data_IF_195096214380
#
_entry.id   IF_195096214380
#
_cell.length_a   1.000
_cell.length_b   1.000
_cell.length_c   1.000
_cell.angle_alpha   90.00
_cell.angle_beta   90.00
_cell.angle_gamma   90.00
#
_symmetry.space_group_name_H-M   'P 1'
#
loop_
_entity.id
_entity.type
_entity.pdbx_description
1 polymer ?
#
# COMPACT_ATOMS: atom_id res chain seq x y z
N UNK A 1 -30.48 14.69 -8.66
CA UNK A 1 -29.06 13.62 -8.70
C UNK A 1 -28.34 14.15 -7.63
N UNK A 2 -28.09 13.50 -6.58
CA UNK A 2 -27.22 13.30 -5.08
C UNK A 2 -25.29 13.35 -5.78
N UNK A 3 -24.87 13.06 -4.96
CA UNK A 3 -23.18 12.97 -5.17
C UNK A 3 -22.71 12.15 -4.05
N UNK A 4 -21.71 11.53 -4.46
CA UNK A 4 -20.87 10.80 -3.33
C UNK A 4 -19.31 11.46 -3.04
N UNK A 5 -19.84 11.84 -1.88
CA UNK A 5 -18.79 12.30 -1.27
C UNK A 5 -17.63 10.98 -0.36
N UNK A 6 -16.36 10.98 -1.41
CA UNK A 6 -15.54 9.99 -0.58
C UNK A 6 -14.35 11.58 0.31
N UNK A 7 -14.51 10.57 1.90
CA UNK A 7 -13.95 11.53 3.12
C UNK A 7 -13.29 11.07 3.97
N UNK A 8 -11.74 11.17 4.16
CA UNK A 8 -10.57 10.96 4.57
C UNK A 8 -11.13 11.22 6.87
N UNK A 9 -11.00 10.21 7.26
CA UNK A 9 -11.05 9.91 8.60
C UNK A 9 -10.05 10.27 9.25
N UNK A 10 -9.67 10.34 10.80
CA UNK A 10 -8.34 10.14 11.52
C UNK A 10 -7.67 8.84 11.36
N UNK A 11 -6.41 8.45 11.40
CA UNK A 11 -5.41 7.31 11.49
C UNK A 11 -5.27 7.33 12.96
N UNK A 12 -5.81 8.15 13.75
CA UNK A 12 -5.14 7.77 15.59
C UNK A 12 -5.40 9.00 16.19
N UNK A 13 -5.42 10.66 15.57
CA UNK A 13 -5.73 11.67 16.28
C UNK A 13 -6.85 12.40 16.07
N UNK A 14 -8.21 12.89 16.71
CA UNK A 14 -9.37 13.13 15.98
C UNK A 14 -8.98 14.31 15.86
N UNK A 15 -7.98 15.24 16.93
CA UNK A 15 -7.69 16.32 15.62
C UNK A 15 -7.27 16.50 14.24
N UNK A 16 -6.72 15.16 14.00
CA UNK A 16 -6.47 15.43 12.26
C UNK A 16 -7.58 15.53 11.21
N UNK A 17 -9.16 15.61 11.87
CA UNK A 17 -10.45 15.76 11.71
C UNK A 17 -10.24 17.03 10.35
N UNK A 18 -10.74 17.51 9.72
CA UNK A 18 -11.00 18.31 8.79
C UNK A 18 -12.20 19.06 8.98
N UNK A 19 -11.95 20.65 9.26
CA UNK A 19 -13.43 21.06 9.51
C UNK A 19 -14.76 20.74 8.22
N UNK A 20 -13.55 20.64 6.87
CA UNK A 20 -14.63 20.19 5.73
C UNK A 20 -15.41 18.66 5.67
N UNK A 21 -14.53 17.95 6.46
CA UNK A 21 -14.75 16.58 6.44
C UNK A 21 -16.13 16.29 7.51
N UNK A 22 -16.33 17.30 8.74
CA UNK A 22 -17.01 17.28 9.92
C UNK A 22 -18.50 17.96 8.84
N UNK A 23 -18.14 18.96 8.23
CA UNK A 23 -19.20 19.44 7.27
C UNK A 23 -19.80 19.01 6.22
N UNK A 24 -19.35 18.11 5.97
CA UNK A 24 -19.77 17.07 4.34
C UNK A 24 -20.77 15.77 5.33
N UNK A 25 -19.69 15.42 6.63
CA UNK A 25 -20.37 14.41 7.06
C UNK A 25 -22.06 14.83 7.66
N UNK A 26 -22.04 15.85 8.13
CA UNK A 26 -23.12 16.34 9.10
C UNK A 26 -24.51 17.09 7.80
N UNK A 27 -24.03 17.03 6.60
CA UNK A 27 -24.55 17.39 5.49
C UNK A 27 -25.12 16.37 4.37
N UNK A 28 -24.83 15.16 4.91
CA UNK A 28 -25.09 13.93 3.71
C UNK A 28 -25.82 13.48 4.39
N UNK A 29 -26.98 13.09 3.90
CA UNK A 29 -28.34 12.05 4.05
C UNK A 29 -27.92 10.79 4.59
N UNK A 30 -27.06 10.01 4.18
CA UNK A 30 -26.57 9.00 5.07
C UNK A 30 -25.12 8.88 4.28
N UNK A 31 -24.30 7.90 5.64
CA UNK A 31 -22.79 8.06 5.32
C UNK A 31 -22.64 5.99 5.27
N UNK A 32 -22.14 5.55 4.15
CA UNK A 32 -21.38 4.12 4.07
C UNK A 32 -20.64 4.03 4.91
N UNK A 33 -20.54 3.25 5.75
CA UNK A 33 -19.62 3.06 7.16
C UNK A 33 -18.65 1.76 6.75
N UNK A 34 -17.71 1.72 6.68
CA UNK A 34 -16.96 0.10 6.95
C UNK A 34 -17.32 -0.67 7.82
N UNK A 35 -17.02 -0.22 9.43
CA UNK A 35 -17.33 -0.63 10.50
C UNK A 35 -18.31 0.48 11.40
N UNK A 36 -19.76 0.13 11.21
CA UNK A 36 -20.61 1.30 11.37
C UNK A 36 -20.82 1.75 13.12
N UNK A 37 -19.76 0.38 13.88
CA UNK A 37 -19.59 0.79 15.65
C UNK A 37 -18.60 1.53 15.59
N UNK A 38 -17.09 1.57 14.70
CA UNK A 38 -16.32 2.37 14.93
C UNK A 38 -16.72 4.17 13.92
N UNK A 39 -17.03 4.41 13.19
CA UNK A 39 -17.63 5.43 12.75
C UNK A 39 -18.61 6.01 13.56
N UNK A 40 -19.88 4.84 14.43
CA UNK A 40 -20.43 6.03 14.93
C UNK A 40 -19.94 6.51 16.34
N UNK A 41 -18.79 5.87 16.61
CA UNK A 41 -17.69 6.92 18.12
C UNK A 41 -17.42 7.77 17.52
N UNK A 42 -16.80 7.83 16.16
CA UNK A 42 -16.25 9.12 15.72
C UNK A 42 -17.47 10.50 15.17
N UNK A 43 -18.73 9.80 14.47
CA UNK A 43 -20.09 11.05 14.71
C UNK A 43 -20.18 11.78 15.92
N UNK A 44 -20.42 10.64 16.81
CA UNK A 44 -21.02 11.12 18.62
C UNK A 44 -19.71 11.99 18.93
N UNK A 45 -18.45 11.96 18.57
CA UNK A 45 -17.25 12.54 19.27
C UNK A 45 -17.67 14.11 18.98
N UNK A 46 -18.10 14.27 17.42
CA UNK A 46 -18.29 15.46 16.79
C UNK A 46 -19.54 16.19 16.38
N UNK A 47 -20.59 15.09 17.63
CA UNK A 47 -22.09 15.60 17.77
C UNK A 47 -22.58 15.31 16.34
N UNK A 48 -22.59 14.64 15.23
CA UNK A 48 -22.84 14.29 13.99
C UNK A 48 -23.85 12.95 14.18
N UNK A 49 -25.40 13.80 13.63
CA UNK A 49 -26.34 12.18 13.82
C UNK A 49 -26.68 12.13 12.26
N UNK A 50 -26.13 11.68 11.66
CA UNK A 50 -26.66 11.45 10.47
C UNK A 50 -26.31 9.58 9.87
N UNK A 51 -27.75 9.34 9.45
CA UNK A 51 -27.35 7.65 9.55
C UNK A 51 -26.04 6.89 8.72
N UNK A 52 -26.27 6.38 9.63
CA UNK A 52 -25.59 4.85 9.09
C UNK A 52 -25.89 4.07 7.53
N UNK A 53 -24.65 3.34 7.12
CA UNK A 53 -25.06 2.47 6.46
C UNK A 53 -23.98 1.55 6.27
N UNK A 54 -23.73 0.66 6.62
CA UNK A 54 -23.02 -0.77 6.23
C UNK A 54 -22.49 -1.18 5.11
N UNK A 55 -21.31 -0.32 4.87
CA UNK A 55 -21.00 -1.21 3.58
C UNK A 55 -18.96 -1.56 3.80
N UNK A 56 -18.55 -2.58 3.58
CA UNK A 56 -17.87 -3.31 3.31
C UNK A 56 -17.36 -4.21 2.38
N UNK A 57 -16.70 -4.69 2.31
CA UNK A 57 -15.75 -5.84 1.49
C UNK A 57 -16.74 -6.57 1.00
N UNK A 58 -17.34 -7.62 1.85
CA UNK A 58 -18.23 -8.96 1.87
C UNK A 58 -19.65 -8.28 1.06
N UNK A 59 -20.47 -7.76 1.65
CA UNK A 59 -21.42 -6.79 0.97
C UNK A 59 -21.46 -5.98 -0.16
N UNK A 60 -20.43 -5.12 -0.11
CA UNK A 60 -20.27 -4.00 -1.53
C UNK A 60 -20.99 -3.93 -2.83
N UNK A 61 -21.17 -5.37 -3.18
CA UNK A 61 -21.79 -6.07 -4.48
C UNK A 61 -23.11 -5.47 -4.21
N UNK A 62 -23.85 -6.39 -3.46
CA UNK A 62 -25.14 -6.53 -2.97
C UNK A 62 -25.74 -4.83 -2.28
N UNK A 63 -25.08 -4.31 -1.65
CA UNK A 63 -25.87 -2.87 -0.86
C UNK A 63 -25.32 -1.54 -2.01
N UNK A 64 -24.07 -2.18 -2.80
CA UNK A 64 -23.72 -0.97 -4.19
C UNK A 64 -24.33 -0.44 -4.65
N UNK A 65 -25.71 -1.06 -4.80
CA UNK A 65 -26.56 -0.91 -6.18
C UNK A 65 -27.64 -0.18 -5.11
N UNK A 66 -27.78 -0.24 -4.33
CA UNK A 66 -29.56 0.25 -3.43
C UNK A 66 -28.77 1.97 -3.11
N UNK A 67 -27.56 2.09 -2.39
CA UNK A 67 -26.60 2.89 -2.53
C UNK A 67 -27.08 3.92 -3.62
N UNK A 68 -26.41 3.52 -4.96
CA UNK A 68 -26.63 4.32 -6.21
C UNK A 68 -27.62 4.81 -5.98
N UNK A 69 -28.78 4.27 -6.55
CA UNK A 69 -30.53 4.12 -6.83
C UNK A 69 -30.67 5.10 -5.56
N UNK A 70 -30.24 5.08 -4.27
CA UNK A 70 -30.36 6.66 -3.64
C UNK A 70 -29.91 7.78 -3.79
N UNK A 71 -28.63 7.94 -4.61
CA UNK A 71 -27.74 8.78 -4.51
C UNK A 71 -28.47 9.06 -6.10
N UNK A 72 -28.74 8.54 -6.75
CA UNK A 72 -29.51 8.92 -8.07
C UNK A 72 -31.24 9.62 -8.13
N UNK A 73 -31.90 9.25 -6.84
CA UNK A 73 -32.98 9.71 -6.24
C UNK A 73 -32.72 11.29 -5.54
N UNK A 74 -31.37 11.92 -5.92
CA UNK A 74 -31.15 12.94 -5.29
C UNK A 74 -30.68 13.44 -3.78
N UNK A 75 -30.72 12.00 -3.09
CA UNK A 75 -29.81 12.01 -1.57
C UNK A 75 -28.26 11.96 -2.07
N UNK A 76 -27.59 12.77 -1.21
CA UNK A 76 -26.26 13.45 -0.82
C UNK A 76 -25.73 11.81 0.16
N UNK A 77 -24.45 11.16 -0.39
CA UNK A 77 -23.82 9.93 0.79
C UNK A 77 -22.26 10.54 1.04
N UNK A 78 -22.06 10.48 1.95
CA UNK A 78 -20.81 10.43 2.04
C UNK A 78 -20.30 8.86 2.92
N UNK A 79 -19.04 8.20 1.92
CA UNK A 79 -18.30 7.29 2.00
C UNK A 79 -16.84 7.35 3.15
N UNK A 80 -16.95 6.68 4.59
CA UNK A 80 -15.75 6.61 5.22
C UNK A 80 -15.45 5.53 5.41
N UNK A 81 -13.89 5.13 6.03
CA UNK A 81 -13.43 4.01 6.23
C UNK A 81 -13.00 4.23 8.04
N UNK A 82 -12.79 2.65 8.60
CA UNK A 82 -12.22 2.96 10.07
C UNK A 82 -11.30 4.28 10.52
N UNK A 83 -10.58 4.04 9.39
CA UNK A 83 -9.40 4.76 9.61
C UNK A 83 -8.33 5.27 7.79
N UNK A 84 -8.43 6.87 7.58
CA UNK A 84 -7.77 7.40 6.64
C UNK A 84 -8.45 7.83 5.59
N UNK A 85 -8.27 7.22 4.22
CA UNK A 85 -8.66 7.89 3.04
C UNK A 85 -9.33 6.24 2.84
N UNK A 86 -10.84 6.59 2.35
CA UNK A 86 -11.03 5.01 1.31
C UNK A 86 -11.17 4.86 0.48
N UNK A 87 -11.29 3.99 -0.16
CA UNK A 87 -10.70 3.76 -1.33
C UNK A 87 -9.19 3.06 -1.57
N UNK A 88 -8.39 3.51 -0.52
CA UNK A 88 -6.93 2.60 -0.23
C UNK A 88 -6.18 1.72 0.39
N UNK A 89 -6.77 0.49 0.50
CA UNK A 89 -6.12 -0.45 0.87
C UNK A 89 -8.30 -0.74 1.98
N UNK A 90 -9.01 -0.08 1.49
CA UNK A 90 -10.24 -0.21 2.61
C UNK A 90 -11.32 0.20 1.48
N UNK A 91 -12.40 -0.65 1.88
CA UNK A 91 -13.84 -0.33 0.80
C UNK A 91 -13.91 0.23 0.39
N UNK A 92 -14.08 0.90 -0.69
CA UNK A 92 -15.36 2.33 -1.40
C UNK A 92 -15.04 2.04 -2.93
N UNK A 93 -14.15 1.31 -3.67
CA UNK A 93 -13.55 1.38 -4.91
C UNK A 93 -14.76 1.06 -5.98
N UNK A 94 -15.41 -0.19 -5.46
CA UNK A 94 -16.13 -0.39 -6.40
C UNK A 94 -17.46 0.49 -6.18
N UNK A 95 -17.66 0.93 -5.17
CA UNK A 95 -18.96 2.28 -4.96
C UNK A 95 -18.96 3.19 -5.95
N UNK A 96 -17.38 3.99 -5.86
CA UNK A 96 -16.95 5.08 -6.75
C UNK A 96 -17.30 4.87 -8.31
N UNK A 97 -16.53 3.46 -8.07
CA UNK A 97 -16.63 3.01 -10.29
C UNK A 97 -18.36 2.76 -10.30
N UNK A 98 -19.26 2.38 -9.28
CA UNK A 98 -20.42 2.28 -9.91
C UNK A 98 -20.83 3.36 -9.71
N UNK A 99 -20.94 4.62 -9.21
CA UNK A 99 -21.27 5.79 -9.56
C UNK A 99 -20.40 6.70 -10.67
N UNK A 100 -19.45 6.97 -10.88
CA UNK A 100 -19.05 6.78 -11.82
C UNK A 100 -19.29 6.80 -13.25
N UNK A 101 -19.79 5.55 -13.31
CA UNK A 101 -19.89 4.66 -14.74
C UNK A 101 -21.40 4.98 -15.10
N UNK A 102 -22.50 5.61 -13.59
CA UNK A 102 -23.70 6.12 -13.99
C UNK A 102 -24.08 7.40 -14.11
N UNK A 103 -23.24 8.21 -13.88
CA UNK A 103 -22.61 9.95 -14.18
C UNK A 103 -23.22 10.83 -12.70
N UNK A 104 -22.58 9.43 -12.19
CA UNK A 104 -22.80 10.22 -10.44
C UNK A 104 -21.74 11.12 -10.17
N UNK A 105 -21.98 12.77 -9.50
CA UNK A 105 -20.89 13.28 -9.45
C UNK A 105 -20.01 12.57 -8.33
N UNK A 106 -18.80 12.58 -8.39
CA UNK A 106 -17.89 12.12 -7.10
C UNK A 106 -17.21 13.00 -6.52
N UNK A 107 -16.73 13.54 -5.74
CA UNK A 107 -16.11 14.51 -4.50
C UNK A 107 -14.73 13.79 -3.70
N UNK A 108 -14.27 14.64 -3.45
CA UNK A 108 -13.00 14.13 -2.19
C UNK A 108 -13.41 15.30 -1.42
N UNK A 109 -13.14 14.75 -0.10
CA UNK A 109 -12.94 15.12 1.35
C UNK A 109 -11.77 14.94 1.97
N UNK A 110 -10.52 15.35 1.14
CA UNK A 110 -8.87 14.89 1.89
C UNK A 110 -9.05 14.94 3.19
N UNK A 111 -8.29 13.87 3.77
CA UNK A 111 -7.73 14.03 5.41
C UNK A 111 -6.40 13.29 5.44
N UNK A 112 -6.29 12.32 6.54
CA UNK A 112 -5.15 11.87 6.85
C UNK A 112 -4.65 11.05 6.25
N UNK A 113 -3.64 10.23 6.11
CA UNK A 113 -3.52 8.81 5.11
C UNK A 113 -1.94 8.83 5.55
N UNK A 114 -1.92 7.35 6.15
CA UNK A 114 -0.87 6.84 6.94
C UNK A 114 0.51 6.83 5.53
N UNK A 115 0.22 6.44 4.28
CA UNK A 115 1.41 6.13 3.38
C UNK A 115 1.50 7.31 3.21
N UNK A 116 1.56 8.56 3.13
CA UNK A 116 2.02 9.81 2.75
C UNK A 116 2.92 10.47 3.93
N UNK A 117 1.90 10.42 4.93
CA UNK A 117 2.41 10.78 6.24
C UNK A 117 3.50 9.94 6.83
N UNK A 118 3.63 8.93 6.24
CA UNK A 118 4.87 8.01 6.53
C UNK A 118 6.10 8.45 5.74
N UNK A 119 5.75 8.81 4.62
CA UNK A 119 6.74 9.07 3.58
C UNK A 119 7.59 9.93 3.63
N UNK A 120 6.57 10.92 4.43
CA UNK A 120 7.15 12.29 4.56
C UNK A 120 7.98 12.44 5.69
N UNK A 121 8.08 11.80 6.79
CA UNK A 121 8.89 11.66 7.75
C UNK A 121 9.81 10.52 7.68
N UNK A 122 10.05 9.42 6.55
CA UNK A 122 10.40 8.47 6.27
C UNK A 122 12.30 8.98 6.47
N UNK A 123 13.01 9.92 5.89
CA UNK A 123 14.28 10.57 5.40
C UNK A 123 14.63 9.83 4.23
N UNK A 124 13.50 9.35 3.79
CA UNK A 124 14.27 8.52 2.33
C UNK A 124 13.83 9.53 1.18
N UNK A 125 13.98 8.54 -0.20
CA UNK A 125 13.80 9.55 -1.34
C UNK A 125 12.22 9.72 -1.20
N UNK A 126 11.38 10.70 -1.22
CA UNK A 126 9.95 11.30 -1.91
C UNK A 126 9.28 11.57 -3.41
N UNK A 127 10.33 11.83 -4.33
CA UNK A 127 10.17 12.16 -5.30
C UNK A 127 9.07 11.41 -6.19
N UNK A 128 9.62 9.71 -5.69
CA UNK A 128 8.77 8.83 -6.80
C UNK A 128 8.76 7.55 -5.64
N UNK A 129 7.77 7.30 -5.27
CA UNK A 129 7.42 6.29 -4.56
C UNK A 129 6.01 4.93 -5.03
N UNK A 130 6.19 4.13 -4.30
CA UNK A 130 5.08 2.95 -4.90
C UNK A 130 4.53 2.05 -4.05
N UNK A 131 3.08 2.44 -3.65
CA UNK A 131 2.36 2.13 -2.42
C UNK A 131 2.07 0.51 -2.72
N UNK A 132 2.52 -0.74 -2.09
CA UNK A 132 2.01 -1.84 -2.04
C UNK A 132 1.14 -2.29 -1.28
N UNK A 133 0.38 -1.76 -0.47
CA UNK A 133 -0.74 -2.09 0.72
C UNK A 133 0.07 -3.49 1.78
N UNK A 134 -0.63 -4.33 2.11
CA UNK A 134 -0.53 -5.60 3.03
C UNK A 134 -0.04 -6.36 2.27
N UNK A 135 1.13 -7.60 2.96
CA UNK A 135 1.49 -8.56 2.29
C UNK A 135 0.70 -9.71 2.41
N UNK A 136 0.53 -10.63 1.52
CA UNK A 136 -0.19 -11.85 1.70
C UNK A 136 0.31 -12.79 3.28
N UNK A 137 -0.56 -12.88 4.13
CA UNK A 137 -0.10 -13.82 4.77
C UNK A 137 0.17 -15.47 4.42
N UNK A 138 0.05 -15.60 3.03
CA UNK A 138 0.41 -16.80 2.69
C UNK A 138 1.80 -16.37 1.98
N UNK A 139 2.64 -17.29 2.48
CA UNK A 139 3.92 -17.26 2.15
C UNK A 139 4.07 -17.13 0.71
N UNK A 140 3.50 -18.45 -0.08
CA UNK A 140 4.17 -18.42 -1.76
C UNK A 140 3.92 -17.10 -2.55
N UNK A 141 2.48 -16.47 -1.88
CA UNK A 141 2.35 -15.14 -2.58
C UNK A 141 2.57 -13.56 -2.27
N UNK A 142 3.20 -13.56 -0.76
CA UNK A 142 4.12 -12.52 0.03
C UNK A 142 5.49 -12.42 -0.77
N UNK A 143 6.40 -13.79 -1.00
CA UNK A 143 7.62 -14.13 -1.58
C UNK A 143 7.63 -13.74 -3.17
N UNK A 144 6.13 -14.67 -3.91
CA UNK A 144 6.03 -13.79 -4.96
C UNK A 144 5.90 -12.26 -5.41
N UNK A 145 4.88 -11.53 -4.28
CA UNK A 145 5.36 -9.73 -4.58
C UNK A 145 6.31 -9.68 -4.01
N UNK A 146 6.84 -9.93 -3.16
CA UNK A 146 8.52 -9.44 -3.29
C UNK A 146 9.68 -9.79 -4.17
N UNK A 147 9.25 -10.34 -4.77
CA UNK A 147 10.06 -10.59 -5.86
C UNK A 147 9.69 -9.73 -6.90
N UNK A 148 8.58 -9.43 -7.32
CA UNK A 148 7.88 -8.70 -8.33
C UNK A 148 8.39 -7.05 -8.11
N UNK A 149 8.67 -6.57 -6.90
CA UNK A 149 9.13 -5.54 -6.91
C UNK A 149 10.55 -5.09 -6.12
N UNK A 150 11.54 -6.52 -5.98
CA UNK A 150 12.76 -6.25 -5.91
C UNK A 150 13.69 -5.21 -6.51
N UNK A 151 13.31 -5.03 -7.90
CA UNK A 151 14.15 -4.39 -8.72
C UNK A 151 13.54 -2.83 -8.83
N UNK A 152 12.28 -2.43 -8.33
CA UNK A 152 11.54 -1.23 -8.17
C UNK A 152 12.83 0.12 -7.74
N UNK A 153 12.46 0.69 -8.41
CA UNK A 153 13.90 2.08 -7.52
C UNK A 153 12.98 3.19 -7.11
N UNK A 154 11.73 2.80 -6.96
CA UNK A 154 11.15 4.08 -6.28
C UNK A 154 10.82 3.85 -4.67
N UNK A 155 10.80 4.60 -4.08
CA UNK A 155 10.61 4.38 -2.35
C UNK A 155 9.41 3.37 -2.71
N UNK A 156 9.23 2.23 -1.78
CA UNK A 156 8.12 1.27 -1.74
C UNK A 156 7.66 1.50 -0.16
N UNK A 157 6.01 1.36 -0.35
CA UNK A 157 5.72 1.47 1.43
C UNK A 157 4.73 0.30 1.69
N UNK A 158 4.79 -0.16 2.56
CA UNK A 158 3.83 -1.16 2.84
C UNK A 158 3.29 -1.25 4.36
N UNK A 159 1.77 -1.59 4.16
CA UNK A 159 1.40 -1.79 5.74
C UNK A 159 1.58 -3.05 5.80
N UNK A 160 1.46 -3.14 7.58
CA UNK A 160 2.41 -4.11 8.43
C UNK A 160 1.42 -4.46 9.51
N UNK A 161 0.98 -5.47 10.11
CA UNK A 161 0.45 -5.54 11.32
C UNK A 161 1.62 -6.46 12.33
N UNK A 162 1.69 -5.67 13.46
CA UNK A 162 2.88 -6.30 14.54
C UNK A 162 3.10 -7.76 14.27
N UNK A 163 2.19 -8.37 14.61
CA UNK A 163 2.09 -10.03 14.63
C UNK A 163 2.98 -10.92 13.26
N UNK A 164 3.10 -9.79 12.18
CA UNK A 164 3.29 -11.04 11.12
C UNK A 164 4.77 -9.77 10.45
N UNK A 165 5.24 -8.67 11.25
CA UNK A 165 6.34 -7.51 11.05
C UNK A 165 7.35 -8.22 11.24
N UNK A 166 8.19 -9.69 12.00
CA UNK A 166 9.48 -9.85 12.01
C UNK A 166 9.40 -11.13 10.94
N UNK A 167 8.21 -11.65 10.37
CA UNK A 167 8.46 -12.72 9.19
C UNK A 167 8.25 -11.95 7.67
N UNK A 168 7.71 -10.68 7.74
CA UNK A 168 7.78 -10.00 6.87
C UNK A 168 9.15 -9.07 6.89
N UNK A 169 9.90 -8.15 7.90
CA UNK A 169 11.02 -8.09 7.63
C UNK A 169 12.19 -9.16 7.33
N UNK A 170 11.98 -10.23 7.67
CA UNK A 170 13.17 -11.38 7.18
C UNK A 170 13.35 -11.59 5.56
N UNK A 171 11.80 -11.54 5.22
CA UNK A 171 11.30 -12.24 3.58
C UNK A 171 11.88 -10.59 2.94
N UNK A 172 11.86 -9.42 3.41
CA UNK A 172 12.22 -8.17 2.74
C UNK A 172 13.76 -8.35 2.74
N UNK A 173 14.38 -8.77 3.87
CA UNK A 173 15.52 -9.10 3.71
C UNK A 173 16.45 -9.45 2.76
N UNK A 174 15.66 -10.45 2.42
CA UNK A 174 16.15 -11.70 1.82
C UNK A 174 15.77 -11.94 0.29
N UNK A 175 14.74 -10.90 0.00
CA UNK A 175 14.38 -9.97 -1.50
C UNK A 175 15.04 -8.90 -1.71
N UNK A 176 15.51 -7.92 -1.02
CA UNK A 176 15.81 -6.68 -0.98
C UNK A 176 17.13 -6.14 -0.92
N UNK A 177 18.04 -7.66 -0.01
CA UNK A 177 19.43 -7.11 0.54
C UNK A 177 18.85 -5.90 1.52
N UNK A 178 19.76 -5.45 2.27
CA UNK A 178 20.21 -4.51 3.31
C UNK A 178 19.90 -3.48 3.17
N UNK A 179 18.54 -2.97 2.61
CA UNK A 179 18.33 -1.42 2.71
C UNK A 179 18.19 -0.96 3.57
N UNK A 180 18.16 0.39 3.42
CA UNK A 180 17.60 1.45 4.48
C UNK A 180 16.01 1.25 4.39
N UNK A 181 15.61 1.20 5.65
CA UNK A 181 14.28 1.33 6.10
C UNK A 181 13.35 2.17 7.19
N UNK A 182 12.29 3.11 6.53
CA UNK A 182 12.19 3.70 7.92
C UNK A 182 10.72 3.12 8.46
N UNK A 183 10.36 2.25 9.80
CA UNK A 183 9.37 1.86 10.45
C UNK A 183 8.35 3.16 10.96
N UNK A 184 7.81 3.57 10.54
CA UNK A 184 6.71 4.27 11.29
C UNK A 184 5.20 3.63 11.59
N UNK A 185 5.47 4.03 12.97
CA UNK A 185 4.76 2.67 14.37
C UNK A 185 3.82 4.13 14.98
N UNK A 186 2.13 3.46 14.75
CA UNK A 186 1.26 3.92 15.82
C UNK A 186 1.16 5.86 15.31
N UNK A 187 1.43 6.53 14.33
CA UNK A 187 1.53 7.33 13.60
C UNK A 187 -0.07 8.18 14.16
N UNK A 188 0.34 9.51 14.58
CA UNK A 188 -0.58 10.25 15.67
C UNK A 188 -0.95 10.18 16.52
N UNK A 189 -0.69 8.64 17.01
CA UNK A 189 -1.09 8.31 18.34
C UNK A 189 0.03 8.64 19.38
N UNK A 190 -0.55 8.56 20.65
CA UNK A 190 0.78 8.79 22.06
C UNK A 190 1.53 8.01 21.60
N UNK A 191 1.85 7.05 20.77
CA UNK A 191 3.29 5.80 21.28
C UNK A 191 3.64 5.60 19.72
N UNK A 192 3.75 7.03 18.49
CA UNK A 192 4.28 7.64 17.36
C UNK A 192 5.79 7.12 17.54
N UNK A 193 6.32 6.45 16.68
CA UNK A 193 7.90 6.19 16.50
C UNK A 193 8.08 5.86 15.49
N UNK A 194 9.15 6.82 14.52
CA UNK A 194 9.58 6.28 13.67
C UNK A 194 11.35 5.95 13.78
N UNK A 195 11.33 4.39 13.40
CA UNK A 195 12.63 3.62 13.61
C UNK A 195 13.51 4.04 12.36
N UNK A 196 14.37 4.41 11.96
CA UNK A 196 15.09 4.66 10.95
C UNK A 196 16.25 3.65 11.09
N UNK A 197 16.70 2.66 9.78
CA UNK A 197 17.68 2.05 10.09
C UNK A 197 17.80 1.36 8.74
N UNK A 198 18.60 0.13 8.68
CA UNK A 198 18.60 -1.13 7.83
C UNK A 198 17.48 -2.39 8.37
N UNK A 199 17.84 -3.40 6.71
CA UNK A 199 16.07 -4.58 7.07
C UNK A 199 16.98 -5.01 7.98
N UNK A 200 18.11 -5.61 7.79
CA UNK A 200 19.29 -6.28 9.12
C UNK A 200 19.14 -6.11 10.46
N UNK A 201 18.96 -4.68 10.52
CA UNK A 201 19.05 -3.95 11.92
C UNK A 201 17.50 -3.88 12.27
N UNK A 202 16.93 -3.59 11.51
CA UNK A 202 15.32 -4.19 11.88
C UNK A 202 14.89 -4.99 12.22
N UNK A 203 15.39 -6.45 11.59
CA UNK A 203 15.17 -8.02 11.90
C UNK A 203 15.98 -8.29 13.36
N UNK A 204 16.71 -7.71 13.72
CA UNK A 204 17.72 -8.08 14.88
C UNK A 204 16.89 -7.54 16.08
N UNK A 205 16.82 -6.02 15.78
CA UNK A 205 15.83 -5.14 16.87
C UNK A 205 14.76 -6.29 17.51
N UNK A 206 13.51 -6.04 16.33
CA UNK A 206 12.47 -6.73 16.57
C UNK A 206 12.10 -8.38 16.45
N UNK A 207 13.62 -9.19 16.69
CA UNK A 207 13.59 -10.27 17.55
C UNK A 207 14.16 -10.43 19.00
N UNK A 208 14.49 -9.73 19.10
CA UNK A 208 14.72 -8.88 20.55
C UNK A 208 13.62 -8.13 21.10
N UNK A 209 12.61 -7.49 20.61
CA UNK A 209 11.76 -6.76 21.37
C UNK A 209 10.35 -7.05 20.52
N UNK A 210 9.49 -7.48 21.26
CA UNK A 210 8.11 -7.80 20.67
C UNK A 210 7.53 -6.27 20.10
N UNK A 211 6.80 -6.66 18.70
CA UNK A 211 6.86 -5.41 17.52
C UNK A 211 4.87 -5.26 18.46
N UNK A 212 4.34 -3.76 18.82
CA UNK A 212 3.22 -3.77 19.09
C UNK A 212 2.74 -2.45 18.39
N UNK A 213 1.51 -2.53 18.46
CA UNK A 213 0.71 -1.50 17.22
C UNK A 213 0.90 -1.49 15.66
N UNK A 214 0.42 -0.50 14.92
CA UNK A 214 0.45 -0.74 13.51
C UNK A 214 1.58 -0.03 12.49
N UNK A 215 1.85 -0.58 11.92
CA UNK A 215 3.24 -0.16 11.01
C UNK A 215 3.20 0.36 9.81
N UNK A 216 3.97 1.28 9.32
CA UNK A 216 3.95 1.80 7.87
C UNK A 216 5.46 1.14 7.20
N UNK A 217 6.06 0.95 7.09
CA UNK A 217 7.18 0.25 6.24
C UNK A 217 7.29 1.14 4.86
N UNK A 218 8.59 1.79 5.26
CA UNK A 218 8.73 2.75 4.05
C UNK A 218 10.26 2.11 3.40
N UNK A 219 10.69 1.76 2.33
CA UNK A 219 12.16 0.76 2.11
C UNK A 219 12.92 1.91 1.03
N UNK A 220 14.26 1.87 0.94
CA UNK A 220 14.60 2.47 -0.18
C UNK A 220 14.27 1.35 -1.41
N UNK A 221 14.28 2.21 -2.37
CA UNK A 221 14.40 1.34 -3.86
C UNK A 221 15.66 0.53 -4.50
N UNK A 222 15.38 0.64 -5.29
CA UNK A 222 16.76 -0.50 -5.58
C UNK A 222 17.52 0.51 -6.04
N UNK A 223 18.85 0.59 -6.12
CA UNK A 223 20.18 1.53 -6.56
C UNK A 223 20.17 1.12 -7.91
N UNK A 224 20.35 1.94 -8.85
CA UNK A 224 20.38 1.66 -10.17
C UNK A 224 21.57 1.11 -11.23
N UNK A 225 22.66 0.91 -9.66
CA UNK A 225 23.41 0.36 -9.67
C UNK A 225 23.35 -1.12 -9.29
N UNK A 226 22.41 -1.64 -9.07
CA UNK A 226 22.51 -3.02 -8.54
C UNK A 226 21.70 -3.14 -9.93
N UNK A 227 21.28 -2.70 -10.48
CA UNK A 227 20.40 -2.92 -11.76
C UNK A 227 21.24 -2.91 -13.01
N UNK A 228 22.20 -2.89 -12.74
CA UNK A 228 23.35 -2.60 -13.67
C UNK A 228 23.30 -3.43 -14.89
N UNK A 229 22.50 -3.12 -16.31
CA UNK A 229 23.05 -3.92 -16.91
C UNK A 229 24.29 -3.83 -17.44
N UNK A 230 24.66 -5.13 -17.58
CA UNK A 230 25.89 -5.30 -18.00
C UNK A 230 26.83 -4.80 -19.40
N UNK A 231 27.44 -3.56 -19.17
CA UNK A 231 27.86 -2.44 -19.81
C UNK A 231 28.45 -3.73 -21.28
N UNK A 232 28.41 -5.00 -21.26
CA UNK A 232 29.06 -5.65 -22.36
C UNK A 232 28.74 -6.77 -22.30
N UNK A 233 28.60 -7.73 -23.64
CA UNK A 233 27.81 -9.11 -23.41
C UNK A 233 28.63 -9.99 -22.71
N UNK A 234 29.46 -9.72 -22.36
CA UNK A 234 30.78 -11.23 -21.21
C UNK A 234 30.10 -10.69 -19.74
N UNK A 235 29.58 -9.49 -19.39
CA UNK A 235 29.27 -9.48 -17.78
C UNK A 235 27.82 -9.67 -18.16
N UNK A 236 27.18 -9.42 -19.19
CA UNK A 236 25.80 -10.39 -19.45
C UNK A 236 25.84 -11.55 -19.22
N UNK A 237 26.82 -12.30 -19.76
CA UNK A 237 26.71 -13.83 -20.05
C UNK A 237 27.36 -14.14 -18.78
N UNK A 238 28.00 -13.90 -17.80
CA UNK A 238 28.21 -13.84 -16.26
C UNK A 238 27.02 -13.68 -15.39
N UNK A 239 26.26 -13.04 -15.99
CA UNK A 239 24.94 -12.61 -14.90
C UNK A 239 24.13 -14.02 -15.52
N UNK A 240 24.05 -14.53 -16.73
CA UNK A 240 23.44 -15.83 -16.58
C UNK A 240 24.01 -16.83 -16.16
N UNK A 241 25.31 -17.23 -16.32
CA UNK A 241 25.54 -18.07 -15.80
C UNK A 241 25.79 -18.22 -14.07
N UNK A 242 25.45 -16.97 -13.11
CA UNK A 242 25.11 -16.75 -11.94
C UNK A 242 23.60 -17.44 -12.06
N UNK A 243 22.90 -16.77 -12.86
CA UNK A 243 21.12 -17.25 -12.30
C UNK A 243 20.92 -18.90 -12.75
N UNK A 244 21.81 -19.39 -13.46
CA UNK A 244 22.06 -21.23 -13.54
C UNK A 244 22.42 -21.90 -12.65
N UNK A 245 23.65 -21.40 -11.93
CA UNK A 245 24.26 -22.00 -10.89
C UNK A 245 23.16 -22.01 -9.80
N UNK A 246 22.40 -20.63 -9.91
CA UNK A 246 21.58 -20.55 -8.84
C UNK A 246 20.17 -21.85 -9.12
N UNK A 247 20.49 -22.76 -10.06
CA UNK A 247 19.10 -23.52 -10.24
C UNK A 247 18.44 -23.10 -11.26
N UNK A 248 18.40 -22.06 -12.10
CA UNK A 248 17.35 -21.53 -13.17
C UNK A 248 17.52 -22.36 -14.19
N UNK A 249 17.07 -22.25 -15.28
CA UNK A 249 17.23 -23.16 -16.47
C UNK A 249 18.01 -22.09 -17.57
N UNK A 250 18.88 -22.68 -18.36
CA UNK A 250 19.59 -21.46 -18.57
C UNK A 250 18.83 -20.69 -19.79
N UNK A 251 17.78 -20.78 -20.80
CA UNK A 251 17.14 -20.51 -21.83
C UNK A 251 16.02 -19.70 -20.77
N UNK A 252 15.45 -19.36 -19.11
CA UNK A 252 14.75 -18.59 -18.63
C UNK A 252 15.75 -17.58 -18.09
N UNK A 253 17.45 -17.76 -17.66
CA UNK A 253 18.14 -16.53 -17.21
C UNK A 253 18.57 -15.96 -17.99
N UNK A 254 18.76 -16.37 -19.80
CA UNK A 254 19.10 -15.63 -20.69
C UNK A 254 18.07 -14.60 -21.19
N UNK A 255 16.58 -15.57 -21.01
CA UNK A 255 15.44 -14.14 -21.12
C UNK A 255 15.69 -13.23 -20.13
N UNK A 256 15.48 -13.54 -19.04
CA UNK A 256 15.86 -12.72 -17.48
C UNK A 256 16.74 -11.68 -17.75
N UNK A 257 18.02 -11.57 -18.19
CA UNK A 257 18.92 -10.98 -18.52
C UNK A 257 18.75 -10.03 -19.53
N UNK A 258 18.56 -10.84 -20.77
CA UNK A 258 18.48 -9.90 -21.99
C UNK A 258 17.33 -8.74 -21.85
N UNK A 259 16.28 -9.17 -20.86
CA UNK A 259 15.12 -8.14 -20.74
C UNK A 259 15.68 -6.85 -19.32
N UNK A 260 16.76 -7.11 -18.82
CA UNK A 260 17.69 -6.28 -18.10
C UNK A 260 18.29 -5.83 -18.69
N UNK A 261 19.09 -5.90 -19.59
CA UNK A 261 20.59 -5.46 -20.29
C UNK A 261 20.22 -4.58 -21.82
N UNK A 262 19.05 -5.37 -22.13
CA UNK A 262 18.78 -4.67 -23.63
C UNK A 262 19.50 -5.93 -24.50
N UNK A 263 20.46 -6.74 -24.69
CA UNK A 263 20.95 -7.65 -25.48
C UNK A 263 20.28 -8.79 -25.59
N UNK A 264 20.40 -9.47 -26.72
CA UNK A 264 19.93 -10.43 -27.71
C UNK A 264 19.87 -12.02 -26.62
N UNK A 265 18.87 -12.49 -26.33
CA UNK A 265 18.18 -13.81 -25.86
C UNK A 265 19.07 -14.79 -26.79
N UNK A 266 18.81 -14.94 -27.97
CA UNK A 266 19.68 -15.77 -28.91
C UNK A 266 20.81 -15.68 -28.71
N UNK A 267 21.75 -14.41 -28.57
CA UNK A 267 22.93 -14.53 -28.66
C UNK A 267 23.52 -14.83 -27.08
N UNK A 268 23.17 -14.33 -25.97
CA UNK A 268 23.16 -14.99 -24.43
C UNK A 268 23.11 -16.24 -24.18
N UNK A 269 22.24 -16.98 -25.03
CA UNK A 269 22.21 -18.63 -25.31
C UNK A 269 23.24 -19.06 -26.29
N UNK A 270 23.44 -18.60 -27.27
CA UNK A 270 24.56 -19.31 -28.24
C UNK A 270 26.07 -19.00 -27.24
N UNK A 271 26.29 -18.29 -26.60
CA UNK A 271 27.19 -17.71 -25.70
C UNK A 271 27.58 -18.65 -24.38
N UNK A 272 26.09 -19.08 -23.79
CA UNK A 272 26.17 -20.03 -22.86
C UNK A 272 26.86 -21.19 -22.71
N UNK A 273 26.59 -22.00 -24.03
CA UNK A 273 26.47 -23.50 -24.53
C UNK A 273 27.78 -23.45 -25.61
N UNK A 274 28.40 -22.56 -25.63
CA UNK A 274 30.12 -22.27 -26.03
C UNK A 274 31.27 -22.87 -25.37
#
# INVERSE_FOLDING_TARGET
MGILSVVGTPIGNLGDMTYRAVETLEKADFICAEDTRVTAKLLNYFDIKTPLVSYHEHNAKQVGESILNRIMAGENAAIVTDAGMPCISDPGELLVNLCAENGVKVEVVPGPSAVVSALAISGLDTARFQFEGFLSTTKKQRLNHLASVKNCTNTLIFYEAPHKLIYTLKDMLEYFGDRRISLCRELTKIHEEVFRTTLAQAVEYYEANKPKGEFVLVIEGAKEDELCPAENIEEALEQVKALVEKGMRGADACREIAKATGFSKGELYGLLFK
#
